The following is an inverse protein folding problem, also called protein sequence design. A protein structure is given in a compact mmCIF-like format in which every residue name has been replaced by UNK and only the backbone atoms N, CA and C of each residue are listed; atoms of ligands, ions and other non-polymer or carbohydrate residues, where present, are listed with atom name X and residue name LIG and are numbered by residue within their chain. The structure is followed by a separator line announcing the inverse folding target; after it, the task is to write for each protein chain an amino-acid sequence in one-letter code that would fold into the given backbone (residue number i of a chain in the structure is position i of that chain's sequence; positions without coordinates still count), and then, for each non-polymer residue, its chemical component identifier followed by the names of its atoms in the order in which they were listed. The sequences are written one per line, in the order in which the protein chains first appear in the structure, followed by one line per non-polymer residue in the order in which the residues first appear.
data_IF_420108130263
#
_entry.id   IF_420108130263
#
_cell.length_a   1.000
_cell.length_b   1.000
_cell.length_c   1.000
_cell.angle_alpha   90.00
_cell.angle_beta   90.00
_cell.angle_gamma   90.00
#
_symmetry.space_group_name_H-M   'P 1'
#
loop_
_entity.id
_entity.type
_entity.pdbx_description
1 polymer ?
#
# COMPACT_ATOMS: atom_id res chain seq x y z
N UNK A 1 3.27 -2.68 -2.64
CA UNK A 1 4.19 -1.09 -3.07
C UNK A 1 4.56 -0.60 -1.43
N UNK A 2 3.85 -0.15 -0.66
CA UNK A 2 4.07 0.68 0.85
C UNK A 2 4.52 -0.80 1.32
N UNK A 3 5.82 -0.58 2.28
CA UNK A 3 6.79 -1.22 3.08
C UNK A 3 6.93 -2.45 2.45
N UNK A 4 7.32 -2.68 0.99
CA UNK A 4 7.54 -3.85 -0.06
C UNK A 4 8.64 -2.87 -0.98
N UNK A 5 8.47 -2.33 -1.64
CA UNK A 5 9.27 -1.18 -2.19
C UNK A 5 9.59 0.30 -1.86
N UNK A 6 8.86 0.87 -0.95
CA UNK A 6 8.92 2.39 -0.36
C UNK A 6 8.67 1.73 1.44
N UNK A 7 9.66 1.88 2.26
CA UNK A 7 8.86 2.09 3.22
C UNK A 7 8.48 3.38 4.16
N UNK A 8 6.94 3.05 4.52
CA UNK A 8 6.07 3.75 4.87
C UNK A 8 5.40 3.90 5.81
N UNK A 9 4.64 2.51 6.75
CA UNK A 9 3.98 2.31 7.81
C UNK A 9 4.35 3.00 8.85
N UNK A 10 5.50 3.19 9.21
CA UNK A 10 5.65 4.50 10.66
C UNK A 10 4.82 5.80 10.10
N UNK A 11 5.40 6.08 9.04
CA UNK A 11 4.50 7.41 8.64
C UNK A 11 2.98 7.46 8.57
N UNK A 12 2.30 6.20 7.74
CA UNK A 12 1.16 6.76 7.71
C UNK A 12 0.49 6.27 9.12
N UNK A 13 1.14 5.41 10.14
CA UNK A 13 0.56 5.66 11.48
C UNK A 13 0.59 6.62 11.89
N UNK A 14 1.72 7.52 12.00
CA UNK A 14 1.89 8.70 12.88
C UNK A 14 0.95 9.84 12.01
N UNK A 15 0.74 9.56 10.54
CA UNK A 15 -0.03 10.49 10.02
C UNK A 15 -1.57 10.72 10.65
N UNK A 16 -1.93 8.97 10.52
CA UNK A 16 -3.44 8.51 11.09
C UNK A 16 -3.17 9.38 12.42
N UNK A 17 -2.33 8.58 13.56
CA UNK A 17 -2.62 9.17 14.79
C UNK A 17 -2.63 10.62 15.09
N UNK A 18 -1.74 11.37 14.33
CA UNK A 18 -2.07 13.08 14.46
C UNK A 18 -3.36 13.52 13.87
N UNK A 19 -3.25 12.50 12.85
CA UNK A 19 -4.59 13.46 11.94
C UNK A 19 -6.03 13.16 13.46
N UNK A 20 -6.11 12.09 13.95
CA UNK A 20 -6.98 11.62 15.02
C UNK A 20 -7.17 12.40 16.12
N UNK A 21 -6.23 12.54 16.95
CA UNK A 21 -5.75 13.59 17.51
C UNK A 21 -6.09 14.99 17.51
N UNK A 22 -6.02 15.33 16.50
CA UNK A 22 -6.44 16.74 16.41
C UNK A 22 -8.20 16.65 15.85
N UNK A 23 -8.48 15.52 15.12
CA UNK A 23 -9.82 15.88 15.38
C UNK A 23 -10.76 15.37 16.23
N UNK A 24 -10.26 14.56 17.10
CA UNK A 24 -11.12 13.91 18.18
C UNK A 24 -10.85 14.95 19.43
N UNK A 25 -9.59 15.96 19.87
CA UNK A 25 -8.62 16.09 20.98
C UNK A 25 -8.53 15.65 21.89
N UNK A 26 -8.32 14.25 21.91
CA UNK A 26 -7.35 12.81 22.55
C UNK A 26 -5.78 12.36 22.18
N UNK A 27 -5.34 12.45 23.16
CA UNK A 27 -4.14 11.69 23.08
C UNK A 27 -4.48 10.35 22.37
N UNK A 28 -3.14 9.58 21.63
CA UNK A 28 -3.39 8.11 21.11
C UNK A 28 -1.91 8.09 21.06
N UNK A 29 -1.85 6.66 21.66
CA UNK A 29 -1.01 6.01 21.12
C UNK A 29 -0.60 5.32 20.18
N UNK A 30 1.07 5.67 19.64
CA UNK A 30 1.08 5.02 18.18
C UNK A 30 1.09 3.65 17.84
N UNK A 31 1.48 3.12 18.87
CA UNK A 31 1.46 1.42 18.78
C UNK A 31 -0.13 0.95 18.68
N UNK A 32 -1.13 1.72 19.36
CA UNK A 32 -2.51 1.49 18.70
C UNK A 32 -2.93 1.65 17.14
N UNK A 33 -2.51 2.39 16.90
CA UNK A 33 -2.52 2.72 15.45
C UNK A 33 -1.72 1.83 14.54
N UNK A 34 -0.70 1.44 14.66
CA UNK A 34 0.15 0.77 14.51
C UNK A 34 -0.78 -1.07 14.61
N UNK A 35 -1.15 -1.20 15.57
CA UNK A 35 -1.93 -2.29 15.71
C UNK A 35 -3.11 -2.77 14.61
N UNK A 36 -3.89 -1.59 13.98
CA UNK A 36 -4.79 -1.53 13.22
C UNK A 36 -4.49 -1.40 11.74
N UNK A 37 -3.61 -0.69 11.22
CA UNK A 37 -3.37 -0.10 9.91
C UNK A 37 -3.54 -0.63 8.93
N UNK A 38 -2.74 -2.34 9.27
CA UNK A 38 -3.11 -3.07 7.69
C UNK A 38 -4.04 -3.31 7.40
N UNK A 39 -5.46 -3.31 8.87
CA UNK A 39 -6.67 -3.95 8.19
C UNK A 39 -7.48 -2.56 7.52
N UNK A 40 -6.93 -1.80 7.63
CA UNK A 40 -7.21 -0.49 6.58
C UNK A 40 -8.09 0.53 7.36
N UNK A 41 -8.00 1.72 6.67
CA UNK A 41 -8.57 2.46 7.36
C UNK A 41 -10.13 2.97 8.29
N UNK A 42 -11.03 1.99 7.03
CA UNK A 42 -12.51 1.41 7.82
C UNK A 42 -12.08 1.35 9.17
N UNK A 43 -11.22 0.25 9.24
CA UNK A 43 -11.26 -0.31 11.27
C UNK A 43 -11.14 0.92 11.95
N UNK A 44 -9.88 1.73 11.59
CA UNK A 44 -9.92 2.80 12.32
C UNK A 44 -10.52 3.94 12.67
N UNK A 45 -11.42 4.39 11.55
CA UNK A 45 -12.88 5.05 11.96
C UNK A 45 -13.65 4.33 12.65
N UNK A 46 -13.90 3.36 12.37
CA UNK A 46 -14.74 2.33 13.48
C UNK A 46 -14.32 2.33 14.96
N UNK A 47 -13.28 1.77 14.86
CA UNK A 47 -12.91 1.80 16.23
C UNK A 47 -12.75 3.03 17.07
N UNK A 48 -12.72 4.65 16.56
CA UNK A 48 -12.95 5.56 17.35
C UNK A 48 -14.22 6.34 17.03
N UNK A 49 -15.07 5.35 16.10
CA UNK A 49 -16.46 5.84 16.13
C UNK A 49 -16.85 7.44 15.23
N UNK A 50 -15.90 7.77 14.54
CA UNK A 50 -16.31 8.73 13.76
C UNK A 50 -17.09 8.89 12.98
N UNK A 51 -17.82 10.33 12.95
CA UNK A 51 -18.93 10.35 12.14
C UNK A 51 -18.30 11.02 11.04
N UNK A 52 -19.44 11.01 10.11
CA UNK A 52 -19.27 11.09 8.54
C UNK A 52 -17.99 12.47 8.36
N UNK A 53 -18.67 13.61 9.34
CA UNK A 53 -17.70 14.80 8.81
C UNK A 53 -16.29 14.75 9.82
N UNK A 54 -15.92 14.16 11.00
CA UNK A 54 -14.93 14.03 11.14
C UNK A 54 -14.08 13.13 10.90
N UNK A 55 -14.60 12.08 9.95
CA UNK A 55 -13.83 10.44 9.54
C UNK A 55 -12.86 11.85 7.80
N UNK A 56 -13.97 12.14 7.43
CA UNK A 56 -13.67 13.32 6.00
C UNK A 56 -12.55 14.28 6.29
N UNK A 57 -12.63 14.97 7.95
CA UNK A 57 -11.46 15.79 8.41
C UNK A 57 -10.43 15.51 9.06
N UNK A 58 -10.44 13.77 9.20
CA UNK A 58 -9.38 13.27 10.00
C UNK A 58 -8.34 12.92 8.54
N UNK A 59 -8.93 11.87 7.03
CA UNK A 59 -8.76 11.67 6.03
C UNK A 59 -7.69 13.07 5.52
N UNK A 60 -8.16 14.19 5.84
CA UNK A 60 -7.71 15.43 5.19
C UNK A 60 -6.82 15.47 5.84
N UNK A 61 -6.16 15.79 6.88
CA UNK A 61 -5.03 16.00 7.66
C UNK A 61 -4.73 14.77 8.03
N UNK A 62 -4.71 13.75 7.44
CA UNK A 62 -3.89 12.95 7.49
C UNK A 62 -3.07 13.13 6.21
N UNK A 63 -3.85 13.38 4.74
CA UNK A 63 -3.16 13.65 3.66
C UNK A 63 -2.26 14.67 3.75
N UNK A 64 -2.53 16.13 4.37
CA UNK A 64 -1.20 16.53 4.83
C UNK A 64 -0.23 16.41 5.67
N UNK A 65 -0.27 15.57 6.79
CA UNK A 65 0.66 15.55 7.56
C UNK A 65 1.57 14.32 6.77
N UNK A 66 1.04 13.28 5.97
CA UNK A 66 1.63 12.28 5.46
C UNK A 66 2.69 13.13 4.28
N UNK A 67 2.10 14.24 3.75
CA UNK A 67 3.26 14.25 2.27
C UNK A 67 4.14 15.71 2.71
N UNK A 68 3.69 16.28 4.39
CA UNK A 68 5.00 16.86 4.90
C UNK A 68 6.34 16.14 4.86
N UNK A 69 5.41 14.52 5.27
CA UNK A 69 6.44 13.68 6.17
C UNK A 69 7.76 12.98 4.78
N UNK A 70 7.13 12.90 3.57
CA UNK A 70 7.68 11.88 2.62
C UNK A 70 8.87 11.62 3.14
N UNK A 71 9.92 12.65 3.06
CA UNK A 71 11.80 12.67 3.85
C UNK A 71 11.54 11.69 4.71
N UNK A 72 10.83 10.98 5.18
CA UNK A 72 11.04 10.07 6.28
C UNK A 72 11.37 8.81 5.49
N UNK A 73 10.24 8.16 4.44
CA UNK A 73 10.09 7.48 4.02
C UNK A 73 11.64 7.02 2.93
N UNK A 74 11.92 5.38 3.01
CA UNK A 74 13.06 5.03 2.38
C UNK A 74 13.03 3.95 1.37
N UNK A 75 13.32 3.62 0.57
CA UNK A 75 13.28 3.03 -0.56
C UNK A 75 13.81 1.86 -0.11
N UNK A 76 13.59 0.59 -0.67
CA UNK A 76 13.88 -1.02 -0.90
C UNK A 76 14.91 -0.96 -2.25
N UNK A 77 16.18 -0.90 -1.50
CA UNK A 77 17.02 -0.35 -2.96
C UNK A 77 17.46 -1.51 -3.51
N UNK A 78 17.59 -2.60 -2.56
CA UNK A 78 17.80 -3.75 -3.59
C UNK A 78 16.59 -4.44 -4.73
N UNK A 79 15.25 -4.31 -4.24
CA UNK A 79 14.12 -4.60 -4.36
C UNK A 79 14.01 -3.67 -5.99
N UNK A 80 13.88 -2.69 -5.75
CA UNK A 80 14.53 -0.95 -7.01
C UNK A 80 15.43 -1.45 -8.01
N UNK A 81 16.49 -1.82 -7.62
CA UNK A 81 17.56 -2.36 -8.62
C UNK A 81 17.20 -3.66 -9.25
N UNK A 82 16.40 -4.56 -8.55
CA UNK A 82 15.62 -5.98 -9.65
C UNK A 82 15.02 -5.40 -10.25
N UNK A 83 14.09 -4.65 -9.96
CA UNK A 83 12.90 -4.13 -10.69
C UNK A 83 13.74 -3.45 -12.20
N UNK A 84 15.02 -2.35 -11.78
CA UNK A 84 15.31 -1.37 -13.11
C UNK A 84 16.20 -3.10 -14.00
N UNK A 85 16.91 -3.94 -12.75
CA UNK A 85 17.73 -4.70 -14.02
C UNK A 85 16.99 -5.54 -14.52
N UNK A 86 15.76 -5.56 -15.30
CA UNK A 86 14.91 -6.77 -16.13
C UNK A 86 15.44 -7.66 -15.70
N UNK A 87 15.85 -8.81 -14.51
CA UNK A 87 15.39 -9.85 -14.02
C UNK A 87 14.08 -10.69 -14.49
N UNK A 88 12.81 -9.23 -14.34
CA UNK A 88 11.58 -9.90 -14.41
C UNK A 88 11.33 -9.61 -16.14
N UNK A 89 10.13 -10.24 -16.66
CA UNK A 89 9.75 -9.85 -17.75
C UNK A 89 8.73 -8.60 -17.74
N UNK A 90 8.00 -8.62 -16.73
CA UNK A 90 6.69 -7.81 -16.78
C UNK A 90 6.72 -7.45 -14.96
N UNK A 91 7.01 -6.16 -14.54
CA UNK A 91 6.36 -5.86 -13.25
C UNK A 91 5.23 -4.99 -13.14
N UNK A 92 4.36 -5.19 -12.16
CA UNK A 92 3.05 -4.76 -11.95
C UNK A 92 3.25 -4.52 -10.68
N UNK A 93 2.78 -2.53 -10.27
CA UNK A 93 2.23 -2.35 -9.20
C UNK A 93 0.51 -2.82 -8.41
N UNK A 94 0.65 -3.73 -7.62
CA UNK A 94 -0.27 -4.20 -6.87
C UNK A 94 -0.74 -3.82 -5.03
N UNK A 95 -1.37 -2.47 -5.13
CA UNK A 95 -1.42 -1.68 -3.88
C UNK A 95 -2.60 -1.44 -3.15
N UNK A 96 -2.88 -1.59 -1.86
CA UNK A 96 -4.20 -1.12 -1.21
C UNK A 96 -4.01 0.37 -1.36
N UNK A 97 -3.33 1.32 -1.40
CA UNK A 97 -3.05 2.73 -1.22
C UNK A 97 -3.79 3.41 -2.86
N UNK A 98 -4.24 4.63 -2.21
CA UNK A 98 -4.91 5.41 -3.42
C UNK A 98 -3.82 5.63 -4.86
N UNK A 99 -4.18 6.03 -5.49
CA UNK A 99 -3.86 6.12 -6.79
C UNK A 99 -2.49 7.22 -6.96
N UNK A 100 -3.45 8.34 -6.13
CA UNK A 100 -2.71 9.97 -5.46
C UNK A 100 -1.66 9.57 -4.85
N UNK A 101 -1.68 8.10 -3.58
CA UNK A 101 -0.53 8.30 -2.84
C UNK A 101 0.97 7.21 -3.28
N UNK A 102 0.21 6.57 -4.28
CA UNK A 102 1.22 5.73 -5.23
C UNK A 102 1.91 6.58 -5.97
N UNK A 103 1.62 7.29 -6.54
CA UNK A 103 2.18 8.79 -7.86
C UNK A 103 3.05 9.69 -6.95
N UNK A 104 2.58 10.03 -5.28
CA UNK A 104 3.22 10.68 -4.76
C UNK A 104 4.36 10.21 -3.89
N UNK A 105 4.86 9.51 -3.96
CA UNK A 105 5.86 8.37 -3.23
C UNK A 105 6.47 8.55 -4.56
N UNK A 106 5.97 7.64 -5.74
CA UNK A 106 7.08 7.41 -6.77
C UNK A 106 7.74 8.81 -7.37
N UNK A 107 7.04 10.00 -7.40
CA UNK A 107 7.43 11.12 -7.62
C UNK A 107 8.53 11.67 -6.17
N UNK A 108 7.95 11.89 -5.18
CA UNK A 108 8.94 12.25 -4.80
C UNK A 108 10.54 11.04 -4.08
N UNK A 109 10.14 9.73 -4.68
CA UNK A 109 11.84 8.61 -4.69
C UNK A 109 12.37 8.73 -6.27
N UNK A 110 11.75 9.70 -7.17
CA UNK A 110 11.84 9.38 -8.58
C UNK A 110 12.08 7.67 -8.86
N UNK A 111 11.17 7.41 -8.69
CA UNK A 111 10.77 6.02 -9.99
C UNK A 111 9.42 6.14 -10.19
N UNK A 112 10.42 6.10 -11.78
CA UNK A 112 9.39 6.09 -13.10
C UNK A 112 8.49 5.21 -13.33
N UNK A 113 7.09 5.80 -13.07
CA UNK A 113 6.01 5.00 -13.51
C UNK A 113 6.48 3.54 -14.35
N UNK A 114 6.71 4.65 -15.39
CA UNK A 114 7.04 3.12 -16.68
C UNK A 114 8.22 2.32 -16.27
N UNK A 115 9.23 2.39 -14.97
CA UNK A 115 9.15 0.81 -14.88
C UNK A 115 8.31 -0.40 -14.60
N UNK A 116 6.90 0.25 -14.43
CA UNK A 116 5.84 -1.00 -14.30
C UNK A 116 4.59 -1.10 -15.51
N UNK A 117 4.73 -2.05 -16.04
CA UNK A 117 3.93 -2.40 -17.31
C UNK A 117 2.02 -1.94 -16.91
N UNK A 118 1.79 -2.35 -15.56
CA UNK A 118 0.48 -1.40 -15.13
C UNK A 118 0.53 -1.54 -13.18
N UNK A 119 0.10 -0.34 -13.00
CA UNK A 119 0.23 0.07 -11.92
C UNK A 119 -1.62 -0.36 -11.02
N UNK A 120 -2.01 -1.10 -10.83
CA UNK A 120 -3.51 -0.97 -10.07
C UNK A 120 -3.03 -0.40 -8.34
N UNK A 121 -4.20 0.22 -7.80
CA UNK A 121 -4.39 0.55 -6.92
C UNK A 121 -5.81 0.00 -6.15
N UNK A 122 -6.36 0.70 -4.79
CA UNK A 122 -7.77 0.28 -4.18
C UNK A 122 -8.37 0.79 -5.23
N UNK A 123 -8.49 1.90 -6.33
CA UNK A 123 -9.93 2.10 -6.70
C UNK A 123 -9.82 1.56 -7.85
N UNK A 124 -8.98 0.49 -8.40
CA UNK A 124 -9.28 -0.29 -9.77
C UNK A 124 -10.05 -1.47 -9.24
N UNK A 125 -9.93 -1.33 -8.26
CA UNK A 125 -10.90 -2.78 -7.92
C UNK A 125 -12.35 -2.54 -6.93
N UNK A 126 -13.12 -3.14 -7.01
CA UNK A 126 -14.30 -3.63 -6.11
C UNK A 126 -13.99 -4.11 -5.13
N UNK A 127 -13.01 -4.88 -4.63
CA UNK A 127 -12.39 -5.20 -3.20
C UNK A 127 -10.81 -5.73 -3.54
N UNK A 128 -10.12 -4.60 -2.62
CA UNK A 128 -8.60 -4.48 -1.98
C UNK A 128 -8.35 -5.80 -1.59
N UNK A 129 -6.98 -5.80 -1.89
CA UNK A 129 -6.16 -7.09 -1.26
C UNK A 129 -6.80 -7.01 0.40
N UNK A 130 -7.10 -8.33 0.90
CA UNK A 130 -6.63 -9.92 0.41
C UNK A 130 -7.39 -10.64 -0.66
N UNK A 131 -8.87 -9.63 -0.85
CA UNK A 131 -9.54 -10.19 -2.16
C UNK A 131 -8.54 -10.70 -3.46
N UNK A 132 -9.03 -11.32 -3.98
CA UNK A 132 -8.41 -11.86 -5.46
C UNK A 132 -8.08 -10.77 -6.39
N UNK A 133 -9.17 -10.08 -6.35
CA UNK A 133 -9.62 -9.24 -7.87
C UNK A 133 -8.71 -8.62 -8.62
N UNK A 134 -8.46 -7.71 -7.63
CA UNK A 134 -6.85 -7.07 -8.52
C UNK A 134 -6.03 -8.02 -9.08
N UNK A 135 -5.30 -9.25 -8.55
CA UNK A 135 -5.04 -10.34 -9.02
C UNK A 135 -5.28 -11.44 -10.48
N UNK A 136 -7.12 -11.13 -10.69
CA UNK A 136 -7.35 -11.55 -11.79
C UNK A 136 -7.57 -10.49 -12.91
N UNK A 137 -7.59 -8.68 -12.37
CA UNK A 137 -7.05 -8.30 -13.34
C UNK A 137 -5.98 -8.13 -14.03
N UNK A 138 -4.84 -8.34 -13.24
CA UNK A 138 -3.41 -8.85 -13.77
C UNK A 138 -3.68 -9.80 -14.83
N UNK A 139 -3.77 -10.63 -14.07
CA UNK A 139 -3.76 -12.09 -14.90
C UNK A 139 -4.28 -12.54 -16.97
N UNK A 140 -5.42 -11.55 -16.64
CA UNK A 140 -6.15 -10.62 -17.65
C UNK A 140 -5.36 -10.21 -18.80
N UNK A 141 -4.46 -9.29 -18.45
CA UNK A 141 -3.19 -8.43 -18.74
C UNK A 141 -2.04 -9.42 -19.44
N UNK A 142 -1.92 -10.24 -19.10
CA UNK A 142 -1.16 -11.67 -19.39
C UNK A 142 -1.38 -12.90 -19.34
N UNK A 143 -2.36 -12.72 -20.27
CA UNK A 143 -3.21 -14.41 -20.86
C UNK A 143 -1.92 -15.39 -22.03
N UNK A 144 -0.80 -15.28 -22.23
CA UNK A 144 0.19 -15.48 -22.18
C UNK A 144 0.64 -16.47 -21.36
N UNK A 145 0.56 -16.35 -19.72
CA UNK A 145 1.29 -17.12 -18.19
C UNK A 145 0.78 -17.67 -18.22
N UNK A 146 1.03 -18.45 -17.85
CA UNK A 146 0.43 -19.45 -16.40
C UNK A 146 0.82 -19.33 -14.91
N UNK A 147 -0.08 -19.71 -13.99
CA UNK A 147 0.19 -19.39 -13.22
C UNK A 147 1.22 -19.55 -12.30
N UNK A 148 2.09 -20.31 -12.86
CA UNK A 148 3.69 -20.71 -12.11
C UNK A 148 4.33 -19.44 -12.04
N UNK A 149 4.29 -18.52 -13.53
CA UNK A 149 4.66 -17.52 -14.03
C UNK A 149 4.60 -16.25 -13.15
N UNK A 150 3.45 -16.38 -12.45
CA UNK A 150 3.27 -15.23 -11.40
C UNK A 150 3.95 -15.36 -10.37
N UNK A 151 4.69 -13.83 -9.42
CA UNK A 151 5.29 -13.73 -8.44
C UNK A 151 4.93 -12.69 -7.75
N UNK A 152 3.88 -13.00 -6.64
CA UNK A 152 4.00 -11.81 -5.34
C UNK A 152 5.16 -11.25 -4.43
N UNK A 153 5.45 -9.93 -4.79
CA UNK A 153 6.62 -9.34 -3.35
C UNK A 153 5.68 -8.77 -2.85
N UNK A 154 5.62 -8.87 -1.27
CA UNK A 154 4.74 -8.04 -1.01
C UNK A 154 5.90 -7.91 0.86
N UNK A 155 4.90 -7.40 2.02
CA UNK A 155 5.35 -7.58 3.09
C UNK A 155 4.68 -8.16 4.36
N UNK A 156 3.40 -8.33 3.94
CA UNK A 156 2.09 -8.44 4.99
C UNK A 156 1.30 -9.85 4.79
N UNK A 157 1.07 -10.09 5.26
CA UNK A 157 -0.10 -11.28 5.73
C UNK A 157 -1.14 -11.13 4.70
N UNK A 158 -1.82 -10.12 4.47
CA UNK A 158 -2.62 -9.59 3.32
C UNK A 158 -1.97 -9.55 2.00
N UNK A 159 -0.85 -9.62 1.45
CA UNK A 159 -0.28 -9.84 0.33
C UNK A 159 -0.24 -11.92 0.17
N UNK A 160 0.59 -12.48 1.35
CA UNK A 160 0.70 -14.11 1.39
C UNK A 160 -1.14 -14.09 1.14
N UNK A 161 -2.19 -13.91 2.09
CA UNK A 161 -3.21 -14.48 1.65
C UNK A 161 -3.70 -14.49 0.33
N UNK A 162 -3.39 -13.12 -0.33
CA UNK A 162 -4.06 -12.41 -1.79
C UNK A 162 -3.48 -13.80 -2.54
N UNK A 163 -1.92 -13.78 -2.46
CA UNK A 163 -1.44 -14.55 -3.19
C UNK A 163 -2.11 -16.40 -3.28
N UNK A 164 -2.18 -16.34 -1.98
CA UNK A 164 -2.72 -17.96 -1.75
C UNK A 164 -4.15 -18.00 -2.22
N UNK A 165 -5.26 -17.18 -2.48
CA UNK A 165 -6.34 -17.16 -2.92
C UNK A 165 -5.90 -16.94 -4.44
N UNK A 166 -5.06 -16.69 -5.31
CA UNK A 166 -4.68 -16.72 -6.59
C UNK A 166 -3.57 -17.70 -6.84
N UNK A 167 -3.33 -18.87 -6.01
CA UNK A 167 -2.46 -20.10 -6.01
C UNK A 167 -1.45 -19.50 -6.50
N UNK A 168 -0.76 -18.29 -6.57
CA UNK A 168 0.62 -18.21 -6.99
C UNK A 168 1.35 -17.92 -5.67
N UNK A 169 2.87 -17.84 -6.36
CA UNK A 169 4.14 -17.74 -4.97
C UNK A 169 4.48 -16.55 -4.79
N UNK A 170 4.72 -16.39 -3.66
CA UNK A 170 4.83 -15.56 -2.40
C UNK A 170 5.82 -15.20 -2.02
N UNK A 171 7.02 -13.98 -2.07
CA UNK A 171 8.16 -13.80 -1.05
C UNK A 171 7.61 -13.16 -0.10
N UNK A 172 7.63 -12.99 1.02
CA UNK A 172 7.78 -11.93 2.45
C UNK A 172 9.03 -11.09 2.29
N UNK A 173 9.06 -9.77 1.74
CA UNK A 173 10.02 -8.64 2.02
C UNK A 173 9.75 -7.98 3.09
N UNK A 174 10.88 -7.62 4.19
CA UNK A 174 11.44 -6.85 5.16
C UNK A 174 12.01 -5.27 5.34
N UNK A 175 11.80 -4.07 5.92
CA UNK A 175 12.73 -3.42 5.73
C UNK A 175 13.84 -3.83 7.16
#
# INVERSE_FOLDING_TARGET
FDDTLVKTIEIHADSWRKALEKVLNIEIPLSAILADINYGMDVLLEKYQLTQKESKLAQRYKKEIFSKNLHKTKVNELLLYMCKSKVFKNLVVASNSSRENVDRIMSYHQIEPSLFDYIYTREDVPNKKPAPDMGHLIMEKFPQYNIEDFLMVGDSDVDLTFARKLGIKCIIVKF
#
